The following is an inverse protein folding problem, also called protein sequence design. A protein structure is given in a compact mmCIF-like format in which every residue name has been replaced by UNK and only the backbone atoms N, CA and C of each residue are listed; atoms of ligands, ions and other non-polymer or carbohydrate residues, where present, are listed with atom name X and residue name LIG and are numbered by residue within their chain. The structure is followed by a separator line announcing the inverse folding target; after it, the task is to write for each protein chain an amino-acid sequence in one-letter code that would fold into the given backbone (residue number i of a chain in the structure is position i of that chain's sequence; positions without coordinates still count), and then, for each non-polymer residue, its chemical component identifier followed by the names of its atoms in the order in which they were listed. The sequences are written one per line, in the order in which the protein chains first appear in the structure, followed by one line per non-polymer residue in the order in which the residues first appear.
data_IF_103067500769
#
_entry.id   IF_103067500769
#
_cell.length_a   1.000
_cell.length_b   1.000
_cell.length_c   1.000
_cell.angle_alpha   90.00
_cell.angle_beta   90.00
_cell.angle_gamma   90.00
#
_symmetry.space_group_name_H-M   'P 1'
#
loop_
_entity.id
_entity.type
_entity.pdbx_description
1 polymer ?
#
# COMPACT_ATOMS: atom_id res chain seq x y z
N UNK A 1 23.69 5.85 -9.42
CA UNK A 1 22.29 6.30 -9.14
C UNK A 1 21.31 5.62 -9.60
N UNK A 2 20.12 5.22 -8.77
CA UNK A 2 19.21 4.25 -9.38
C UNK A 2 18.50 5.31 -10.59
N UNK A 3 17.84 4.06 -11.90
CA UNK A 3 16.83 4.95 -12.71
C UNK A 3 15.62 4.34 -12.16
N UNK A 4 14.54 5.32 -11.06
CA UNK A 4 13.44 4.69 -10.99
C UNK A 4 12.36 5.09 -11.35
N UNK A 5 11.38 4.29 -11.67
CA UNK A 5 10.05 4.48 -12.07
C UNK A 5 9.33 4.32 -11.42
N UNK A 6 7.79 4.53 -11.47
CA UNK A 6 6.80 4.26 -10.53
C UNK A 6 5.54 4.09 -11.24
N UNK A 7 4.80 2.88 -10.97
CA UNK A 7 3.38 2.52 -11.53
C UNK A 7 2.54 2.38 -10.40
N UNK A 8 1.20 1.73 -11.08
CA UNK A 8 0.40 1.24 -10.35
C UNK A 8 0.74 0.01 -9.85
N UNK A 9 -0.45 -1.03 -9.09
CA UNK A 9 0.57 -2.49 -8.43
C UNK A 9 -0.24 -3.06 -9.38
N UNK A 10 0.60 -4.04 -10.04
CA UNK A 10 -0.10 -4.88 -10.66
C UNK A 10 0.26 -6.87 -9.98
N UNK A 11 -0.27 -7.56 -10.07
CA UNK A 11 0.01 -9.18 -9.29
C UNK A 11 0.60 -9.90 -9.76
N UNK A 12 1.72 -9.15 -10.98
CA UNK A 12 2.66 -10.28 -11.36
C UNK A 12 3.80 -9.68 -10.37
N UNK A 13 4.17 -8.48 -10.05
CA UNK A 13 4.68 -8.32 -8.76
C UNK A 13 4.71 -8.43 -7.50
N UNK A 14 3.09 -9.08 -7.15
CA UNK A 14 2.46 -9.67 -5.78
C UNK A 14 3.89 -10.15 -4.60
N UNK A 15 4.46 -11.32 -5.54
CA UNK A 15 5.65 -12.22 -5.07
C UNK A 15 6.24 -11.45 -4.17
N UNK A 16 7.10 -10.61 -5.08
CA UNK A 16 8.40 -9.77 -5.12
C UNK A 16 7.91 -8.34 -3.98
N UNK A 17 6.79 -8.31 -4.13
CA UNK A 17 6.13 -7.05 -2.53
C UNK A 17 6.04 -7.79 -1.63
N UNK A 18 5.70 -8.64 -1.54
CA UNK A 18 5.48 -9.15 -0.17
C UNK A 18 6.95 -9.59 0.31
N UNK A 19 8.00 -10.41 -0.52
CA UNK A 19 9.50 -10.24 -0.05
C UNK A 19 9.65 -9.15 0.83
N UNK A 20 9.57 -8.06 -0.17
CA UNK A 20 10.06 -6.58 0.43
C UNK A 20 9.39 -6.20 1.78
N UNK A 21 8.20 -6.62 2.07
CA UNK A 21 6.99 -6.21 3.74
C UNK A 21 7.83 -7.42 4.34
N UNK A 22 8.14 -8.55 3.88
CA UNK A 22 8.99 -9.25 5.17
C UNK A 22 9.93 -8.78 5.86
N UNK A 23 10.96 -8.38 4.61
CA UNK A 23 12.55 -8.18 4.93
C UNK A 23 11.71 -6.50 5.43
N UNK A 24 11.53 -5.92 5.43
CA UNK A 24 11.60 -4.44 6.18
C UNK A 24 10.94 -4.51 7.76
N UNK A 25 9.46 -5.22 7.75
CA UNK A 25 9.52 -5.70 8.97
C UNK A 25 9.85 -6.87 9.36
N UNK A 26 10.90 -7.36 9.28
CA UNK A 26 11.50 -8.64 10.06
C UNK A 26 11.17 -9.19 11.63
N UNK A 27 11.33 -7.67 12.13
CA UNK A 27 11.18 -7.40 13.71
C UNK A 27 9.71 -8.03 14.07
N UNK A 28 8.72 -8.23 13.10
CA UNK A 28 7.52 -7.68 13.26
C UNK A 28 7.28 -9.67 12.53
N UNK A 29 6.03 -10.77 13.90
CA UNK A 29 5.48 -11.81 13.54
C UNK A 29 5.00 -11.79 12.32
N UNK A 30 5.55 -13.06 11.43
CA UNK A 30 5.08 -12.86 10.38
C UNK A 30 3.51 -13.44 10.05
N UNK A 31 2.78 -13.60 11.17
CA UNK A 31 1.11 -13.51 10.96
C UNK A 31 0.73 -12.51 10.86
N UNK A 32 1.33 -11.33 11.74
CA UNK A 32 0.74 -10.08 11.45
C UNK A 32 1.01 -9.40 9.67
N UNK A 33 2.08 -9.72 9.27
CA UNK A 33 2.78 -8.94 7.99
C UNK A 33 1.52 -9.20 6.78
N UNK A 34 1.65 -8.74 5.54
CA UNK A 34 1.04 -9.50 4.49
C UNK A 34 1.76 -10.60 3.70
N UNK A 35 0.38 -11.41 3.62
CA UNK A 35 0.84 -12.69 2.92
C UNK A 35 0.69 -12.63 1.53
N UNK A 36 1.31 -13.47 0.47
CA UNK A 36 1.21 -13.47 -0.57
C UNK A 36 -0.68 -13.56 -0.93
N UNK A 37 -1.22 -14.06 -0.57
CA UNK A 37 -2.57 -13.69 -0.63
C UNK A 37 -3.08 -12.06 -0.84
N UNK A 38 -2.74 -11.82 0.28
CA UNK A 38 -3.20 -10.11 0.49
C UNK A 38 -2.68 -8.99 -0.63
N UNK A 39 -1.43 -9.71 -0.49
CA UNK A 39 -1.10 -8.78 -1.91
C UNK A 39 -1.13 -8.51 -2.83
N UNK A 40 -1.91 -10.10 -3.76
CA UNK A 40 -2.04 -10.24 -4.32
C UNK A 40 -3.87 -9.92 -4.75
N UNK A 41 -4.39 -9.57 -3.97
CA UNK A 41 -5.73 -8.93 -3.25
C UNK A 41 -5.62 -7.58 -3.62
N UNK A 42 -4.91 -6.60 -3.17
CA UNK A 42 -4.15 -5.48 -3.21
C UNK A 42 -4.36 -4.78 -4.50
N UNK A 43 -3.61 -5.66 -5.23
CA UNK A 43 -2.89 -5.62 -6.39
C UNK A 43 -4.38 -5.96 -7.83
N UNK A 44 -4.85 -6.67 -7.12
CA UNK A 44 -6.22 -7.17 -8.04
C UNK A 44 -7.41 -5.68 -7.80
N UNK A 45 -7.84 -5.83 -6.55
CA UNK A 45 -9.31 -4.91 -6.50
C UNK A 45 -8.94 -3.52 -5.95
N UNK A 46 -7.32 -2.88 -5.76
CA UNK A 46 -7.57 -1.73 -6.21
C UNK A 46 -6.28 -1.11 -6.67
N UNK A 47 -5.64 -1.86 -7.76
CA UNK A 47 -4.40 -1.17 -8.15
C UNK A 47 -3.96 0.32 -8.60
N UNK A 48 -5.13 0.83 -8.64
CA UNK A 48 -4.74 2.28 -9.45
C UNK A 48 -4.57 2.74 -7.44
N UNK A 49 -4.73 2.91 -6.70
CA UNK A 49 -4.83 3.53 -5.62
C UNK A 49 -3.00 3.03 -4.55
N UNK A 50 -2.44 1.70 -5.26
CA UNK A 50 -1.41 1.70 -5.12
C UNK A 50 -0.32 2.07 -5.85
N UNK A 51 1.03 1.96 -5.51
CA UNK A 51 2.37 2.61 -6.27
C UNK A 51 3.76 1.18 -6.41
N UNK A 52 4.49 0.76 -7.24
CA UNK A 52 5.88 0.30 -6.87
C UNK A 52 6.63 1.19 -7.92
N UNK A 53 7.62 1.29 -7.14
CA UNK A 53 8.95 1.80 -7.32
C UNK A 53 9.77 0.96 -7.90
N UNK A 54 10.91 1.00 -8.99
CA UNK A 54 11.22 -0.08 -10.08
C UNK A 54 12.29 0.93 -10.35
N UNK A 55 13.24 -0.20 -10.13
CA UNK A 55 14.74 0.37 -10.16
C UNK A 55 14.99 -0.98 -11.84
N UNK A 56 14.80 -0.31 -12.87
CA UNK A 56 14.48 -1.17 -14.49
C UNK A 56 13.10 -2.04 -13.93
N UNK A 57 13.00 -3.10 -14.03
CA UNK A 57 11.72 -3.85 -14.11
C UNK A 57 12.13 -4.94 -12.54
N UNK A 58 12.75 -4.22 -11.80
CA UNK A 58 12.71 -4.86 -10.64
C UNK A 58 12.63 -4.24 -9.61
N UNK A 59 11.17 -4.19 -8.82
CA UNK A 59 10.40 -3.68 -7.82
C UNK A 59 11.62 -3.58 -6.17
N UNK A 60 11.33 -2.14 -5.89
CA UNK A 60 12.33 -1.84 -5.00
C UNK A 60 11.45 -1.29 -3.89
N UNK A 61 9.87 -1.01 -3.75
CA UNK A 61 9.63 0.04 -2.69
C UNK A 61 8.15 -0.31 -3.39
N UNK A 62 7.01 0.14 -2.25
CA UNK A 62 5.79 0.10 -2.71
C UNK A 62 4.93 0.77 -1.84
N UNK A 63 3.63 1.22 -2.09
CA UNK A 63 2.81 1.46 -1.10
C UNK A 63 1.29 0.96 -1.90
N UNK A 64 0.48 0.65 -0.83
CA UNK A 64 -1.07 -0.07 -0.75
C UNK A 64 -1.74 0.96 0.32
N UNK A 65 -3.19 0.77 -0.55
CA UNK A 65 -3.94 1.58 0.36
C UNK A 65 -5.15 1.13 -0.56
N UNK A 66 -6.13 1.43 0.63
CA UNK A 66 -7.97 0.85 -0.42
C UNK A 66 -8.51 2.22 -0.26
N UNK A 67 -9.50 2.37 -0.66
CA UNK A 67 -11.14 3.61 -0.15
C UNK A 67 -11.99 3.34 0.61
N UNK A 68 -12.45 3.73 1.67
CA UNK A 68 -13.12 3.47 2.78
C UNK A 68 -13.85 4.91 3.31
N UNK A 69 -15.14 4.64 4.17
CA UNK A 69 -15.40 5.58 5.03
C UNK A 69 -15.26 5.30 6.33
N UNK A 70 -14.30 6.48 6.86
CA UNK A 70 -13.90 6.18 7.98
C UNK A 70 -14.73 6.69 9.34
N UNK A 71 -15.25 6.14 10.26
CA UNK A 71 -15.54 6.61 11.44
C UNK A 71 -14.37 6.98 12.45
N UNK A 72 -14.48 8.96 12.39
CA UNK A 72 -13.63 9.22 13.69
C UNK A 72 -13.86 8.81 14.76
N UNK A 73 -15.10 8.98 15.36
CA UNK A 73 -15.65 8.61 16.89
C UNK A 73 -15.45 7.43 16.97
N UNK A 74 -15.40 5.89 16.04
CA UNK A 74 -14.97 4.41 16.83
C UNK A 74 -13.30 4.39 16.46
N UNK A 75 -12.60 4.35 17.87
CA UNK A 75 -11.00 3.98 17.96
C UNK A 75 -11.10 2.46 18.67
N UNK A 76 -11.90 1.74 17.71
CA UNK A 76 -11.40 0.20 18.68
C UNK A 76 -11.42 -0.43 17.26
N UNK A 77 -11.41 -0.25 16.21
CA UNK A 77 -11.15 -1.10 14.70
C UNK A 77 -9.43 -1.09 14.97
N UNK A 78 -9.16 -2.73 14.65
CA UNK A 78 -7.87 -3.11 14.04
C UNK A 78 -7.85 -2.98 12.58
N UNK A 79 -6.69 -2.95 11.73
CA UNK A 79 -6.37 -3.09 10.24
C UNK A 79 -7.38 -4.51 9.85
N UNK A 80 -7.49 -5.89 10.31
CA UNK A 80 -8.09 -6.49 9.45
C UNK A 80 -9.82 -6.05 9.53
N UNK A 81 -10.01 -5.30 10.54
CA UNK A 81 -11.70 -4.73 10.50
C UNK A 81 -11.43 -3.77 9.66
N UNK A 82 -10.74 -2.84 9.34
CA UNK A 82 -11.06 -1.56 7.95
C UNK A 82 -10.49 -2.16 6.99
N UNK A 83 -9.86 -3.09 6.45
CA UNK A 83 -9.52 -3.42 5.19
C UNK A 83 -10.29 -5.03 5.12
N UNK A 84 -11.06 -5.75 5.37
CA UNK A 84 -11.78 -6.56 5.61
C UNK A 84 -11.01 -7.68 5.56
N UNK A 85 -10.09 -7.91 6.47
CA UNK A 85 -8.79 -9.03 6.82
C UNK A 85 -8.03 -9.13 5.10
N UNK A 86 -8.37 -10.37 4.88
CA UNK A 86 -7.29 -10.63 3.55
C UNK A 86 -7.70 -10.49 2.20
N UNK A 87 -9.12 -10.09 1.67
CA UNK A 87 -9.42 -10.36 0.74
C UNK A 87 -9.41 -8.61 0.06
N UNK A 88 -9.37 -7.00 0.85
CA UNK A 88 -9.60 -6.28 0.81
C UNK A 88 -11.13 -5.77 0.86
N UNK A 89 -11.82 -6.48 1.53
CA UNK A 89 -13.42 -6.69 1.63
C UNK A 89 -14.19 -5.56 1.84
N UNK A 90 -13.33 -4.52 2.56
CA UNK A 90 -13.80 -3.46 2.98
C UNK A 90 -13.49 -1.93 2.40
N UNK A 91 -12.98 -2.32 1.07
CA UNK A 91 -12.75 -1.97 0.27
C UNK A 91 -13.77 -1.12 -0.89
N UNK A 92 -14.17 0.01 -0.56
CA UNK A 92 -15.02 1.03 -0.67
C UNK A 92 -15.01 1.80 -2.42
N UNK A 93 -14.92 1.87 -2.97
CA UNK A 93 -14.94 2.89 -4.12
C UNK A 93 -15.26 4.05 -4.51
N UNK A 94 -16.68 4.12 -3.49
CA UNK A 94 -17.45 5.64 -3.11
C UNK A 94 -16.46 5.87 -1.99
N UNK A 95 -16.08 5.29 -1.14
CA UNK A 95 -15.15 5.56 -0.08
C UNK A 95 -15.03 6.83 0.20
N UNK A 96 -15.06 7.98 1.31
CA UNK A 96 -14.84 9.30 1.06
C UNK A 96 -12.87 9.75 1.31
N UNK A 97 -12.63 8.62 2.31
CA UNK A 97 -10.90 8.40 2.63
C UNK A 97 -10.30 7.04 2.60
N UNK A 98 -9.22 8.13 1.67
CA UNK A 98 -7.96 7.02 1.45
C UNK A 98 -7.29 6.01 2.72
N UNK A 99 -6.87 5.10 3.19
CA UNK A 99 -6.71 4.32 3.79
C UNK A 99 -5.38 3.59 3.63
N UNK A 100 -4.47 4.57 4.38
CA UNK A 100 -2.64 3.86 3.96
C UNK A 100 -2.41 2.93 4.60
N UNK A 101 -2.43 1.57 3.84
CA UNK A 101 -1.45 0.39 5.02
C UNK A 101 -0.70 0.04 5.28
N UNK A 102 0.27 0.06 4.06
CA UNK A 102 1.68 0.41 4.18
C UNK A 102 2.42 1.30 3.02
N UNK A 103 3.69 1.35 3.54
CA UNK A 103 4.39 2.07 2.75
C UNK A 103 5.86 1.15 2.75
N UNK A 104 6.62 0.37 1.75
CA UNK A 104 7.51 -0.26 2.46
C UNK A 104 9.12 -0.09 1.32
N UNK A 105 9.91 0.34 1.66
CA UNK A 105 11.01 0.30 0.99
C UNK A 105 12.11 -0.51 1.47
N UNK A 106 13.13 -1.14 0.27
CA UNK A 106 14.11 -2.21 0.77
C UNK A 106 14.96 -1.14 0.82
N UNK A 107 15.58 -1.81 1.90
CA UNK A 107 16.84 -1.27 2.94
C UNK A 107 17.76 -0.51 2.32
N UNK A 108 18.06 -1.54 0.74
CA UNK A 108 19.29 -1.32 0.31
C UNK A 108 19.19 0.25 -0.49
N UNK A 109 17.72 0.65 -0.39
CA UNK A 109 17.15 1.63 -1.31
C UNK A 109 16.70 2.99 -0.52
N UNK A 110 17.32 2.92 1.30
CA UNK A 110 16.67 4.10 1.37
C UNK A 110 17.35 5.42 1.13
N UNK A 111 17.13 6.38 1.60
CA UNK A 111 17.65 7.55 1.75
C UNK A 111 17.73 8.13 0.24
N UNK A 112 16.55 7.37 -1.02
CA UNK A 112 16.30 7.89 -2.58
C UNK A 112 14.81 9.07 -2.24
N UNK A 113 14.59 8.78 -1.35
CA UNK A 113 13.58 10.01 -1.90
C UNK A 113 12.43 8.95 -2.34
N UNK A 114 12.22 7.55 -1.70
CA UNK A 114 11.42 6.54 -2.26
C UNK A 114 9.80 6.50 -1.92
N UNK A 115 9.77 6.42 -0.31
CA UNK A 115 8.57 6.30 0.68
C UNK A 115 8.76 7.81 0.30
N UNK A 116 8.80 9.09 0.34
CA UNK A 116 8.18 10.33 0.52
C UNK A 116 7.56 10.61 -1.40
N UNK A 117 8.06 9.86 -1.93
CA UNK A 117 7.28 9.95 -3.48
C UNK A 117 6.07 8.77 -3.41
N UNK A 118 6.08 7.62 -2.89
CA UNK A 118 5.14 7.01 -2.96
C UNK A 118 3.72 7.92 -1.96
N UNK A 119 4.15 8.34 -0.93
CA UNK A 119 3.51 9.37 0.19
C UNK A 119 2.69 10.06 -1.20
N UNK A 120 3.64 10.77 -2.22
CA UNK A 120 3.12 11.92 -2.79
C UNK A 120 2.01 11.31 -3.71
N UNK A 121 2.62 10.05 -4.12
CA UNK A 121 1.37 9.41 -5.34
C UNK A 121 0.49 9.26 -4.46
N UNK A 122 0.19 8.83 -3.54
CA UNK A 122 -1.35 9.10 -2.73
C UNK A 122 -2.03 10.16 -2.63
N UNK A 123 -1.16 11.01 -2.31
CA UNK A 123 -2.23 12.51 -2.57
C UNK A 123 -2.35 12.72 -3.88
N UNK A 124 -2.15 12.37 -4.83
CA UNK A 124 -1.98 12.52 -6.34
C UNK A 124 -3.62 11.64 -6.39
N UNK A 125 -3.66 10.46 -6.00
CA UNK A 125 -5.02 9.66 -6.43
C UNK A 125 -6.52 10.08 -5.18
N UNK A 126 -5.81 11.07 -4.19
CA UNK A 126 -6.92 11.40 -3.36
C UNK A 126 -6.99 13.02 -3.94
N UNK A 127 -6.62 13.48 -4.74
CA UNK A 127 -7.17 14.94 -5.45
C UNK A 127 -7.75 14.38 -6.87
N UNK A 128 -6.92 13.38 -7.52
CA UNK A 128 -7.91 12.80 -8.68
C UNK A 128 -9.04 12.40 -8.31
N UNK A 129 -9.60 11.32 -7.56
CA UNK A 129 -10.74 11.17 -6.75
C UNK A 129 -11.75 11.71 -6.30
N UNK A 130 -11.03 12.97 -5.78
CA UNK A 130 -12.01 13.95 -5.20
C UNK A 130 -12.18 13.62 -3.53
N UNK A 131 -11.40 12.58 -3.04
CA UNK A 131 -11.45 12.07 -1.95
C UNK A 131 -11.26 13.39 -0.44
N UNK A 132 -12.00 12.92 0.47
CA UNK A 132 -11.51 13.68 1.45
C UNK A 132 -9.97 13.64 1.92
N UNK A 133 -9.41 13.10 2.11
CA UNK A 133 -8.01 13.27 2.49
C UNK A 133 -7.45 11.34 2.81
N UNK A 134 -6.05 11.44 3.53
CA UNK A 134 -5.63 10.01 3.87
C UNK A 134 -5.63 9.91 5.19
N UNK A 135 -6.17 8.67 5.56
CA UNK A 135 -5.84 7.98 6.73
C UNK A 135 -4.64 6.94 7.08
N UNK A 136 -3.88 7.32 7.88
CA UNK A 136 -2.84 5.94 8.26
C UNK A 136 -3.17 5.00 9.23
N UNK A 137 -2.89 3.75 9.10
CA UNK A 137 -2.66 2.87 10.24
C UNK A 137 -1.45 3.06 10.58
#
# INVERSE_FOLDING_TARGET
MADLTYTNLHPKWAEQLTEIEHTVFASIDIEDLLSLRDMEAYCRVFPEGGFVALDDDTPVGFGLGILLDFDFEDTSHSLDDLTGEEDCGNHNPDGDWYYGVTIAVNPQYRKQGIGNRLYELRKEVVRTLNKKGIVAG
#
